data_IF_271148926431
#
_entry.id   IF_271148926431
#
_cell.length_a   1.000
_cell.length_b   1.000
_cell.length_c   1.000
_cell.angle_alpha   90.00
_cell.angle_beta   90.00
_cell.angle_gamma   90.00
#
_symmetry.space_group_name_H-M   'P 1'
#
loop_
_entity.id
_entity.type
_entity.pdbx_description
1 polymer ?
#
# COMPACT_ATOMS: atom_id res chain seq x y z
N UNK A 1 1.24 2.31 19.44
CA UNK A 1 1.08 0.99 20.52
C UNK A 1 2.36 0.31 19.99
N UNK A 2 3.03 -1.08 20.53
CA UNK A 2 4.14 -1.79 19.84
C UNK A 2 3.22 -3.36 20.01
N UNK A 3 3.50 -4.48 18.89
CA UNK A 3 3.90 -5.50 18.31
C UNK A 3 5.14 -6.11 18.47
N UNK A 4 5.15 -7.39 18.73
CA UNK A 4 6.82 -8.00 18.54
C UNK A 4 6.48 -9.02 17.87
N UNK A 5 7.05 -9.14 16.38
CA UNK A 5 6.83 -10.52 15.17
C UNK A 5 7.60 -11.17 16.07
N UNK A 6 6.81 -12.56 15.41
CA UNK A 6 7.62 -13.85 15.79
C UNK A 6 9.26 -14.16 15.82
N UNK A 7 9.88 -13.94 14.56
CA UNK A 7 11.13 -13.35 15.31
C UNK A 7 11.89 -12.38 15.61
N UNK A 8 10.94 -11.59 16.52
CA UNK A 8 11.17 -10.99 18.07
C UNK A 8 11.56 -9.76 17.22
N UNK A 9 10.85 -8.78 16.12
CA UNK A 9 10.69 -7.31 15.73
C UNK A 9 9.69 -6.64 16.44
N UNK A 10 9.95 -5.53 17.11
CA UNK A 10 8.90 -4.74 17.37
C UNK A 10 8.24 -3.83 16.16
N UNK A 11 7.23 -3.89 15.91
CA UNK A 11 6.58 -3.22 15.22
C UNK A 11 5.91 -2.35 15.94
N UNK A 12 5.61 -0.82 15.17
CA UNK A 12 4.80 0.12 15.84
C UNK A 12 3.50 0.38 15.36
N UNK A 13 2.44 0.55 15.53
CA UNK A 13 0.99 0.50 15.10
C UNK A 13 0.01 1.39 16.04
N UNK A 14 -0.84 2.03 15.07
CA UNK A 14 -1.92 2.37 15.88
C UNK A 14 -3.47 1.36 15.49
N UNK A 15 -4.52 1.16 16.49
CA UNK A 15 -5.72 0.70 15.56
C UNK A 15 -6.54 1.62 16.98
N UNK A 16 -7.51 2.22 15.90
CA UNK A 16 -8.92 3.14 16.24
C UNK A 16 -10.08 3.39 15.85
N UNK A 17 -10.79 3.68 16.13
CA UNK A 17 -12.35 3.36 15.95
C UNK A 17 -13.09 2.37 16.81
N UNK A 18 -14.48 2.10 16.36
CA UNK A 18 -15.49 1.33 17.48
C UNK A 18 -15.06 -0.15 17.79
N UNK A 19 -14.88 -0.95 18.49
CA UNK A 19 -14.69 -2.53 18.21
C UNK A 19 -16.09 -2.81 17.70
N UNK A 20 -16.03 -3.98 16.62
CA UNK A 20 -17.06 -4.98 16.06
C UNK A 20 -17.33 -4.49 14.73
N UNK A 21 -17.02 -3.20 14.58
CA UNK A 21 -17.08 -2.67 12.83
C UNK A 21 -15.59 -2.92 12.49
N UNK A 22 -16.15 -2.99 10.65
CA UNK A 22 -14.78 -3.62 9.99
C UNK A 22 -14.15 -3.02 9.84
N UNK A 23 -12.39 -3.32 9.22
CA UNK A 23 -10.90 -2.73 9.91
C UNK A 23 -10.39 -2.30 8.30
N UNK A 24 -10.23 -1.24 8.18
CA UNK A 24 -9.43 -0.65 7.51
C UNK A 24 -8.45 -0.86 7.71
N UNK A 25 -6.78 -1.77 6.86
CA UNK A 25 -5.87 -1.53 7.30
C UNK A 25 -5.42 -1.03 6.07
N UNK A 26 -4.44 -0.23 6.68
CA UNK A 26 -3.55 0.76 5.37
C UNK A 26 -1.93 0.46 5.70
N UNK A 27 -1.51 0.03 4.29
CA UNK A 27 -0.49 -0.90 3.91
C UNK A 27 0.45 0.47 3.32
N UNK A 28 1.47 0.98 3.88
CA UNK A 28 2.81 1.94 3.72
C UNK A 28 2.98 1.69 2.62
N UNK A 29 3.61 2.55 1.26
CA UNK A 29 4.45 2.89 0.14
C UNK A 29 6.12 2.36 0.91
N UNK A 30 7.31 2.27 0.10
CA UNK A 30 8.50 2.26 0.89
C UNK A 30 9.22 3.41 1.08
N UNK A 31 9.32 3.77 2.28
CA UNK A 31 10.39 5.01 2.98
C UNK A 31 9.14 5.83 3.43
N UNK A 32 7.68 5.30 3.12
CA UNK A 32 6.19 6.04 4.18
C UNK A 32 6.69 5.30 5.64
N UNK A 33 5.98 6.31 6.19
CA UNK A 33 5.04 5.98 7.61
C UNK A 33 3.68 5.58 7.75
N UNK A 34 2.96 5.01 8.85
CA UNK A 34 1.82 5.51 8.98
C UNK A 34 1.06 6.50 9.12
N UNK A 35 2.10 7.58 9.20
CA UNK A 35 1.77 9.27 9.46
C UNK A 35 1.32 9.69 8.33
N UNK A 36 1.33 9.12 6.75
CA UNK A 36 0.67 9.59 5.54
C UNK A 36 -0.68 9.19 5.34
N UNK A 37 -1.49 8.38 6.16
CA UNK A 37 -2.65 8.74 5.95
C UNK A 37 -3.58 9.66 7.34
N UNK A 38 -2.60 10.14 7.67
CA UNK A 38 -3.17 11.58 8.85
C UNK A 38 -4.52 11.98 7.96
N UNK A 39 -4.84 12.19 6.52
CA UNK A 39 -6.13 12.45 5.69
C UNK A 39 -6.75 11.81 5.90
N UNK A 40 -6.81 10.34 5.89
CA UNK A 40 -7.48 9.43 5.48
C UNK A 40 -8.34 8.78 7.15
N UNK A 41 -7.58 8.74 8.28
CA UNK A 41 -8.03 8.12 9.31
C UNK A 41 -9.15 8.69 10.01
N UNK A 42 -8.96 9.62 10.07
CA UNK A 42 -9.93 11.01 10.87
C UNK A 42 -11.99 10.43 9.82
N UNK A 43 -11.74 10.33 8.72
CA UNK A 43 -12.39 10.04 7.52
C UNK A 43 -13.05 8.82 7.99
N UNK A 44 -12.62 7.71 8.15
CA UNK A 44 -13.39 6.41 8.18
C UNK A 44 -13.27 6.39 9.27
N UNK A 45 -12.58 6.41 10.29
CA UNK A 45 -13.22 6.30 11.73
C UNK A 45 -14.91 6.99 11.89
N UNK A 46 -15.28 8.00 11.42
CA UNK A 46 -16.41 8.83 11.05
C UNK A 46 -17.17 8.55 10.51
N UNK A 47 -16.97 7.62 9.36
CA UNK A 47 -17.95 6.15 8.91
C UNK A 47 -17.91 5.00 9.43
N UNK A 48 -17.33 4.72 10.75
CA UNK A 48 -18.00 3.80 11.80
C UNK A 48 -17.20 2.76 11.04
N UNK A 49 -16.01 2.63 10.24
CA UNK A 49 -15.04 1.53 10.21
C UNK A 49 -13.65 1.71 11.67
N UNK A 50 -13.47 0.34 11.67
CA UNK A 50 -11.77 0.58 12.89
C UNK A 50 -10.71 0.85 11.66
N UNK A 51 -10.37 1.12 12.21
CA UNK A 51 -8.66 2.18 11.78
C UNK A 51 -7.40 1.31 11.84
N UNK A 52 -6.80 0.31 11.19
CA UNK A 52 -4.86 -0.72 11.26
C UNK A 52 -4.03 0.14 10.88
N UNK A 53 -3.16 1.26 11.34
CA UNK A 53 -1.79 1.92 10.88
C UNK A 53 -0.95 1.22 11.17
N UNK A 54 0.41 1.06 10.66
CA UNK A 54 1.40 0.75 11.38
C UNK A 54 2.75 0.65 10.18
N UNK A 55 3.95 0.24 11.07
CA UNK A 55 5.03 0.74 10.68
C UNK A 55 5.92 -0.77 10.24
N UNK A 56 6.23 -0.60 9.07
CA UNK A 56 7.18 -2.35 8.74
C UNK A 56 8.79 -2.02 9.40
N UNK A 57 9.05 -3.04 9.67
CA UNK A 57 10.41 -3.15 10.44
C UNK A 57 11.30 -2.03 9.57
N UNK A 58 11.61 -1.58 10.26
CA UNK A 58 12.93 -0.47 9.60
C UNK A 58 12.37 0.88 9.01
N UNK A 59 11.00 0.58 9.23
CA UNK A 59 10.30 1.74 8.55
C UNK A 59 9.06 2.94 10.19
N UNK A 60 8.77 4.09 9.99
CA UNK A 60 8.63 5.20 10.86
C UNK A 60 9.14 4.34 12.36
N UNK A 61 8.39 4.14 13.56
CA UNK A 61 8.91 4.06 14.42
C UNK A 61 8.86 2.62 14.99
N UNK A 62 8.80 1.39 14.20
CA UNK A 62 9.13 0.38 13.83
C UNK A 62 10.40 -0.22 14.45
N UNK A 63 11.21 -0.68 14.64
CA UNK A 63 12.62 -1.18 15.19
C UNK A 63 12.96 -1.38 14.02
N UNK A 64 14.51 -0.80 13.66
CA UNK A 64 15.47 -1.23 12.80
C UNK A 64 16.10 -2.35 12.73
N UNK A 65 16.38 -2.83 11.57
CA UNK A 65 16.57 -4.18 11.51
C UNK A 65 17.29 -4.45 10.01
N UNK A 66 18.39 -5.05 9.87
CA UNK A 66 19.17 -5.27 8.64
C UNK A 66 18.63 -7.03 8.03
N UNK A 67 18.09 -7.31 8.57
CA UNK A 67 16.91 -9.04 7.89
C UNK A 67 15.71 -8.48 8.09
N UNK A 68 15.09 -9.95 7.38
CA UNK A 68 13.76 -9.82 6.93
C UNK A 68 12.87 -8.13 5.49
N UNK A 69 14.09 -7.73 5.55
CA UNK A 69 13.85 -7.01 4.12
C UNK A 69 13.33 -7.44 3.16
N UNK A 70 12.11 -7.93 2.96
CA UNK A 70 11.22 -8.70 2.13
C UNK A 70 9.96 -8.71 1.82
N UNK A 71 9.47 -8.56 0.93
CA UNK A 71 7.78 -8.31 0.74
C UNK A 71 7.23 -9.61 1.49
N UNK A 72 7.59 -10.89 1.01
CA UNK A 72 6.78 -11.85 1.75
C UNK A 72 7.24 -11.99 3.04
N UNK A 73 8.29 -11.15 3.72
CA UNK A 73 8.07 -11.01 5.39
C UNK A 73 7.45 -9.55 6.08
N UNK A 74 7.30 -8.61 5.24
CA UNK A 74 6.47 -7.89 5.70
C UNK A 74 4.70 -8.00 5.09
N UNK A 75 4.52 -8.76 4.49
CA UNK A 75 3.08 -9.58 4.51
C UNK A 75 3.19 -10.29 5.79
N UNK A 76 4.26 -11.53 5.85
CA UNK A 76 4.35 -12.70 7.20
C UNK A 76 3.94 -11.25 8.76
N UNK A 77 4.66 -10.68 8.65
CA UNK A 77 4.76 -8.97 9.60
C UNK A 77 3.10 -8.70 10.41
N UNK A 78 2.34 -8.56 8.74
CA UNK A 78 0.80 -8.02 8.83
C UNK A 78 0.29 -9.28 9.68
N UNK A 79 0.21 -10.38 8.59
CA UNK A 79 -0.23 -11.58 9.11
C UNK A 79 -0.09 -11.55 10.55
N UNK A 80 0.52 -11.79 11.51
CA UNK A 80 0.98 -12.01 12.88
C UNK A 80 0.45 -10.85 13.70
N UNK A 81 0.04 -9.38 13.16
CA UNK A 81 -0.25 -8.59 13.31
C UNK A 81 -1.95 -8.23 13.90
N UNK A 82 -2.18 -9.19 12.52
CA UNK A 82 -4.27 -9.34 11.93
C UNK A 82 -4.08 -10.49 13.10
N UNK A 83 -3.27 -11.18 13.25
CA UNK A 83 -4.25 -12.52 13.74
C UNK A 83 -3.87 -11.78 15.68
N UNK A 84 -3.30 -12.13 16.33
CA UNK A 84 -2.54 -11.50 17.37
C UNK A 84 -3.56 -10.12 17.86
N UNK A 85 -3.87 -9.26 16.84
CA UNK A 85 -5.46 -8.13 17.37
C UNK A 85 -6.63 -8.77 17.33
N UNK A 86 -6.64 -10.13 17.03
CA UNK A 86 -7.92 -10.64 16.24
C UNK A 86 -8.78 -9.98 15.25
N UNK A 87 -8.27 -9.20 14.39
CA UNK A 87 -9.11 -8.78 13.35
C UNK A 87 -9.59 -9.52 12.26
N UNK A 88 -10.49 -9.43 12.19
CA UNK A 88 -11.47 -10.11 10.99
C UNK A 88 -12.18 -9.01 10.06
N UNK A 89 -12.70 -9.01 9.39
CA UNK A 89 -13.51 -7.97 7.81
C UNK A 89 -12.89 -6.93 7.94
N UNK A 90 -11.78 -7.53 7.34
CA UNK A 90 -10.69 -6.83 6.16
C UNK A 90 -10.74 -6.04 5.38
N UNK A 91 -10.61 -4.99 5.50
CA UNK A 91 -10.24 -3.99 3.54
C UNK A 91 -8.71 -3.58 4.09
N UNK A 92 -8.04 -4.01 2.80
CA UNK A 92 -7.11 -3.63 2.62
C UNK A 92 -6.81 -2.43 1.84
N UNK A 93 -6.00 -0.99 2.44
CA UNK A 93 -5.53 0.16 1.40
C UNK A 93 -4.08 0.05 1.35
N UNK A 94 -3.56 -0.55 0.23
CA UNK A 94 -2.20 -0.38 -0.09
C UNK A 94 -1.61 0.59 -1.14
N UNK A 95 -1.09 1.29 -0.57
CA UNK A 95 -0.02 2.28 -1.63
C UNK A 95 1.14 2.02 -2.14
N UNK A 96 1.19 2.29 -3.16
CA UNK A 96 2.72 1.83 -3.74
C UNK A 96 3.94 0.23 -3.09
N UNK A 97 4.83 0.49 -3.14
CA UNK A 97 5.26 -1.31 -1.75
C UNK A 97 4.39 -1.86 -0.95
N UNK A 98 3.11 -0.56 -0.70
CA UNK A 98 1.75 -1.82 0.40
C UNK A 98 1.15 -2.52 -0.45
N UNK A 99 1.21 -2.05 -1.93
CA UNK A 99 0.60 -3.25 -2.68
C UNK A 99 0.77 -4.37 -3.06
N UNK A 100 2.08 -4.71 -3.17
CA UNK A 100 2.96 -5.69 -3.15
C UNK A 100 2.58 -6.93 -1.95
N UNK A 101 2.85 -5.69 -0.78
CA UNK A 101 2.81 -6.95 0.55
C UNK A 101 1.56 -6.93 0.62
N UNK A 102 0.33 -6.03 -0.08
CA UNK A 102 -1.20 -6.62 0.14
C UNK A 102 -1.60 -8.03 -0.60
N UNK A 103 -1.08 -8.09 -1.80
CA UNK A 103 -0.63 -9.27 -2.74
C UNK A 103 -0.52 -10.48 -2.12
N UNK A 104 1.08 -10.67 -1.49
CA UNK A 104 1.84 -11.45 -0.97
C UNK A 104 0.85 -11.60 0.47
N UNK A 105 0.38 -11.12 1.70
CA UNK A 105 -0.83 -11.23 2.20
C UNK A 105 -1.47 -12.24 1.92
N UNK A 106 -2.44 -12.01 0.89
CA UNK A 106 -3.32 -12.98 0.31
C UNK A 106 -3.06 -14.37 0.02
N UNK A 107 -1.69 -14.09 -1.20
CA UNK A 107 -0.68 -15.18 -1.90
C UNK A 107 -0.38 -16.52 -0.81
N UNK A 108 -0.16 -15.87 0.50
CA UNK A 108 0.93 -16.71 1.43
C UNK A 108 -0.33 -17.06 2.70
N UNK A 109 -1.24 -16.48 2.61
CA UNK A 109 -1.83 -16.67 4.48
C UNK A 109 -3.30 -16.62 3.78
N UNK A 110 -4.15 -17.55 2.96
CA UNK A 110 -5.72 -17.26 2.54
C UNK A 110 -6.33 -17.82 3.80
N UNK A 111 -6.16 -18.17 4.97
CA UNK A 111 -7.08 -18.05 5.52
C UNK A 111 -7.14 -16.84 6.29
N UNK A 112 -6.40 -15.66 5.92
CA UNK A 112 -6.69 -14.21 6.35
C UNK A 112 -7.88 -13.80 5.39
N UNK A 113 -9.48 -13.42 6.43
CA UNK A 113 -9.98 -12.91 4.87
C UNK A 113 -10.50 -11.86 5.11
N UNK A 114 -9.93 -11.26 3.77
CA UNK A 114 -9.69 -10.05 3.18
C UNK A 114 -11.48 -9.48 2.51
N UNK A 115 -12.18 -9.01 2.83
CA UNK A 115 -13.55 -8.28 2.40
C UNK A 115 -13.05 -7.28 1.14
N UNK A 116 -12.40 -7.12 0.81
CA UNK A 116 -12.03 -5.94 -0.43
C UNK A 116 -10.43 -5.22 -0.32
N UNK A 117 -10.09 -5.23 -0.96
CA UNK A 117 -8.72 -4.75 -1.73
C UNK A 117 -8.57 -3.26 -2.17
N UNK A 118 -7.89 -2.03 -1.82
CA UNK A 118 -8.03 -0.95 -3.02
C UNK A 118 -6.02 -1.00 -2.87
N UNK A 119 -5.85 -0.88 -4.20
CA UNK A 119 -4.03 -0.69 -4.50
C UNK A 119 -4.32 1.05 -4.99
N UNK A 120 -2.85 1.40 -4.44
CA UNK A 120 -3.02 2.49 -5.02
C UNK A 120 -1.67 2.69 -5.71
N UNK A 121 -1.46 2.88 -6.85
CA UNK A 121 -0.79 3.80 -7.74
C UNK A 121 0.94 2.66 -8.30
N UNK A 122 0.84 1.37 -7.78
CA UNK A 122 1.51 0.20 -8.42
C UNK A 122 0.53 -0.73 -8.96
N UNK A 123 1.34 -1.35 -10.10
CA UNK A 123 0.69 -2.47 -10.86
C UNK A 123 1.04 -3.41 -10.21
N UNK A 124 0.55 -5.09 -10.73
CA UNK A 124 0.62 -6.42 -9.67
C UNK A 124 2.20 -6.82 -10.51
N UNK A 125 2.58 -6.12 -11.73
CA UNK A 125 3.56 -6.71 -11.61
C UNK A 125 4.68 -5.84 -12.04
N UNK A 126 6.03 -5.78 -11.53
CA UNK A 126 6.48 -4.72 -11.76
C UNK A 126 7.56 -3.98 -12.96
N UNK A 127 7.79 -5.33 -13.63
CA UNK A 127 8.46 -5.23 -15.05
C UNK A 127 7.57 -5.89 -15.50
N UNK A 128 7.72 -5.10 -17.17
CA UNK A 128 6.85 -4.98 -18.40
C UNK A 128 7.80 -6.20 -19.01
N UNK A 129 6.77 -7.15 -19.96
CA UNK A 129 7.12 -7.87 -20.64
C UNK A 129 6.31 -8.24 -22.07
N UNK A 130 6.14 -9.30 -22.37
CA UNK A 130 5.22 -9.58 -23.51
C UNK A 130 3.99 -9.70 -22.84
N UNK A 131 3.66 -10.23 -21.71
CA UNK A 131 2.36 -10.62 -21.33
C UNK A 131 2.16 -9.72 -20.24
N UNK A 132 2.91 -8.68 -20.10
CA UNK A 132 2.61 -7.53 -19.17
C UNK A 132 3.06 -6.08 -19.40
N UNK A 133 2.35 -5.07 -19.99
CA UNK A 133 3.36 -4.17 -20.38
C UNK A 133 3.34 -2.64 -19.41
N UNK A 134 2.45 -2.52 -18.85
CA UNK A 134 2.15 -1.91 -17.61
C UNK A 134 3.27 -1.70 -16.26
N UNK A 135 4.48 -2.42 -16.60
CA UNK A 135 5.43 -2.44 -15.00
C UNK A 135 5.77 -0.81 -15.37
N UNK A 136 7.00 -0.84 -14.40
CA UNK A 136 7.61 0.14 -13.76
C UNK A 136 8.01 0.86 -15.23
N UNK A 137 8.44 2.21 -15.46
CA UNK A 137 8.59 3.00 -16.49
C UNK A 137 10.50 2.30 -16.73
N UNK A 138 10.97 2.18 -17.78
CA UNK A 138 11.86 1.47 -17.89
C UNK A 138 13.15 0.48 -17.16
N UNK A 139 11.97 -0.27 -16.45
CA UNK A 139 12.02 -1.26 -15.44
C UNK A 139 12.40 -2.15 -16.18
N UNK A 140 13.88 -3.16 -16.24
CA UNK A 140 14.46 -4.47 -16.71
C UNK A 140 14.82 -4.92 -15.30
N UNK A 141 14.94 -6.55 -15.42
CA UNK A 141 15.80 -7.16 -14.55
C UNK A 141 17.15 -6.72 -13.94
N UNK A 142 17.75 -6.51 -15.37
CA UNK A 142 19.37 -6.11 -15.35
C UNK A 142 19.30 -4.31 -14.56
N UNK A 143 18.43 -4.00 -14.30
CA UNK A 143 18.18 -2.45 -13.54
C UNK A 143 17.83 -2.24 -12.59
N UNK A 144 17.41 -3.29 -12.07
CA UNK A 144 16.94 -3.41 -10.47
C UNK A 144 17.70 -2.58 -9.18
N UNK A 145 18.45 -2.99 -9.64
CA UNK A 145 19.65 -2.37 -8.57
C UNK A 145 19.85 -0.57 -8.61
N UNK A 146 20.39 -0.41 -9.85
CA UNK A 146 20.06 0.98 -10.31
C UNK A 146 18.96 1.66 -10.43
N UNK A 147 18.09 1.15 -10.40
CA UNK A 147 16.46 1.79 -9.87
C UNK A 147 16.36 1.98 -8.78
N UNK A 148 16.68 0.69 -8.27
CA UNK A 148 16.63 0.79 -6.78
C UNK A 148 17.38 2.23 -6.02
N UNK A 149 18.55 2.28 -6.35
CA UNK A 149 19.35 3.26 -5.94
C UNK A 149 19.37 4.36 -6.47
N UNK A 150 18.91 4.86 -7.42
CA UNK A 150 18.02 6.08 -7.68
C UNK A 150 16.67 6.46 -6.93
N UNK A 151 16.03 5.61 -6.23
CA UNK A 151 14.49 5.86 -5.79
C UNK A 151 14.86 7.26 -4.91
N UNK A 152 15.86 6.91 -4.02
CA UNK A 152 15.58 8.52 -3.41
C UNK A 152 15.67 10.00 -3.69
N UNK A 153 16.46 9.90 -5.16
CA UNK A 153 16.45 11.01 -5.96
C UNK A 153 15.08 11.27 -6.81
N UNK A 154 14.15 10.55 -6.84
CA UNK A 154 13.06 10.61 -7.28
C UNK A 154 11.73 11.62 -6.93
N UNK A 155 11.43 12.46 -7.91
CA UNK A 155 10.32 13.81 -7.02
C UNK A 155 8.53 12.38 -7.56
N UNK A 156 8.27 11.97 -6.10
CA UNK A 156 7.04 11.28 -6.31
C UNK A 156 5.72 12.33 -6.63
N UNK A 157 5.89 13.01 -5.89
CA UNK A 157 4.92 14.26 -5.86
C UNK A 157 4.75 14.85 -6.76
N UNK A 158 3.28 15.24 -7.81
CA UNK A 158 3.00 16.10 -8.49
C UNK A 158 2.36 17.18 -8.28
N UNK A 159 1.32 17.56 -7.39
CA UNK A 159 0.69 18.44 -6.53
C UNK A 159 1.50 18.27 -5.27
N UNK A 160 1.72 19.76 -4.97
CA UNK A 160 2.06 20.37 -3.63
C UNK A 160 1.18 20.15 -2.90
N UNK A 161 1.43 19.41 -1.77
CA UNK A 161 0.60 19.43 -0.29
C UNK A 161 0.38 20.25 0.06
N UNK A 162 -0.47 20.43 1.13
CA UNK A 162 -1.23 21.96 1.83
C UNK A 162 -0.24 21.88 2.77
N UNK A 163 0.28 23.04 3.20
CA UNK A 163 1.86 23.31 4.19
C UNK A 163 1.46 23.05 5.73
N UNK A 164 -0.04 22.57 6.54
CA UNK A 164 -0.58 22.21 7.27
C UNK A 164 -0.09 20.19 7.17
N UNK A 165 -0.71 19.98 6.40
CA UNK A 165 -0.07 18.20 5.49
C UNK A 165 1.39 18.16 5.91
N UNK A 166 2.25 18.91 5.18
CA UNK A 166 3.78 18.82 5.06
C UNK A 166 3.62 19.32 6.61
N UNK A 167 3.81 20.30 7.22
CA UNK A 167 4.08 20.69 8.84
C UNK A 167 4.07 18.98 9.61
N UNK A 168 2.34 18.93 9.51
CA UNK A 168 1.73 17.18 10.89
C UNK A 168 2.82 16.23 10.51
N UNK A 169 3.11 15.63 8.92
CA UNK A 169 3.69 14.23 8.74
C UNK A 169 5.47 14.84 8.76
N UNK A 170 5.96 16.38 8.98
CA UNK A 170 7.37 16.06 9.51
C UNK A 170 7.70 16.23 11.17
N UNK A 171 6.39 16.22 11.51
CA UNK A 171 6.63 16.38 13.45
C UNK A 171 6.72 15.01 13.45
N UNK A 172 6.26 13.55 12.74
CA UNK A 172 5.64 12.63 13.04
C UNK A 172 7.08 11.18 12.29
N UNK A 173 7.74 12.43 11.30
CA UNK A 173 8.38 11.75 10.20
C UNK A 173 10.11 11.28 10.82
N UNK A 174 10.74 9.75 11.01
CA UNK A 174 11.46 9.15 11.70
C UNK A 174 12.50 9.83 10.11
N UNK A 175 13.79 9.70 10.43
CA UNK A 175 15.10 9.43 9.60
C UNK A 175 15.01 8.22 8.62
N UNK A 176 14.97 7.97 7.70
CA UNK A 176 14.97 6.57 7.25
C UNK A 176 16.56 6.61 6.73
N UNK A 177 16.93 4.86 6.29
CA UNK A 177 17.67 4.85 6.32
C UNK A 177 17.82 4.08 4.80
N UNK A 178 17.99 4.59 3.62
CA UNK A 178 18.09 4.03 2.38
C UNK A 178 18.82 3.06 2.02
N UNK A 179 19.71 3.20 2.35
CA UNK A 179 21.23 2.25 2.48
C UNK A 179 20.63 0.78 3.00
N UNK A 180 19.96 0.76 4.53
CA UNK A 180 20.18 -0.46 4.98
C UNK A 180 18.59 -1.23 4.78
N UNK A 181 17.96 -0.51 4.15
CA UNK A 181 16.90 -0.93 3.45
C UNK A 181 16.26 -1.01 1.74
N UNK A 182 17.75 -0.78 1.06
CA UNK A 182 17.77 -1.16 -0.28
C UNK A 182 17.80 -2.56 -0.39
N UNK A 183 18.00 -3.66 -0.01
CA UNK A 183 17.44 -4.77 -0.42
C UNK A 183 15.74 -5.19 -0.51
N UNK A 184 15.47 -4.37 0.49
CA UNK A 184 13.56 -4.67 0.19
C UNK A 184 13.55 -4.14 -0.48
N UNK A 185 13.78 -2.65 -1.57
CA UNK A 185 13.25 -1.64 -2.49
C UNK A 185 13.39 -3.15 -3.84
N UNK A 186 14.91 -3.63 -3.61
CA UNK A 186 15.24 -4.33 -4.71
C UNK A 186 13.94 -5.75 -5.10
N UNK A 187 13.66 -6.51 -3.64
CA UNK A 187 12.64 -7.51 -3.64
C UNK A 187 11.69 -7.04 -4.24
N UNK A 188 10.90 -5.60 -3.42
CA UNK A 188 9.61 -5.00 -3.95
C UNK A 188 9.99 -5.26 -5.75
N UNK A 189 10.65 -4.18 -6.43
CA UNK A 189 10.97 -4.47 -7.89
C UNK A 189 10.96 -5.94 -8.70
N UNK A 190 10.97 -6.87 -7.96
CA UNK A 190 10.94 -7.97 -8.75
C UNK A 190 9.61 -8.57 -8.65
N UNK A 191 8.83 -8.18 -7.99
CA UNK A 191 7.89 -8.94 -7.33
C UNK A 191 6.74 -8.86 -8.78
N UNK A 192 5.84 -9.83 -9.32
CA UNK A 192 5.39 -10.08 -9.94
C UNK A 192 3.81 -10.74 -9.60
N UNK A 193 2.55 -10.44 -9.45
CA UNK A 193 1.41 -10.78 -8.33
C UNK A 193 0.09 -10.89 -9.52
N UNK A 194 0.56 -11.35 -10.74
CA UNK A 194 -0.62 -10.99 -11.78
C UNK A 194 -1.57 -12.21 -11.54
N UNK A 195 -0.71 -13.11 -10.66
CA UNK A 195 -1.67 -14.51 -10.89
C UNK A 195 -2.78 -14.35 -9.42
N UNK A 196 -2.60 -13.55 -8.43
CA UNK A 196 -3.09 -13.29 -7.37
C UNK A 196 -4.23 -12.06 -8.03
N UNK A 197 -4.24 -11.44 -8.90
CA UNK A 197 -5.40 -10.73 -9.05
C UNK A 197 -5.96 -11.27 -10.09
N UNK A 198 -5.83 -12.48 -10.82
CA UNK A 198 -6.42 -13.23 -11.55
C UNK A 198 -7.15 -14.39 -10.41
N UNK A 199 -7.01 -14.31 -9.43
CA UNK A 199 -7.48 -15.24 -9.14
C UNK A 199 -8.31 -15.35 -7.51
N UNK A 200 -8.00 -14.14 -7.39
CA UNK A 200 -8.98 -13.45 -5.96
C UNK A 200 -10.09 -13.13 -6.38
N UNK A 201 -11.07 -13.06 -5.30
CA UNK A 201 -12.71 -13.67 -4.94
C UNK A 201 -13.57 -12.14 -4.48
N UNK A 202 -12.88 -11.31 -4.41
CA UNK A 202 -13.18 -9.82 -3.70
C UNK A 202 -13.32 -9.09 -4.09
N UNK A 203 -14.28 -8.14 -4.23
CA UNK A 203 -13.98 -6.52 -4.81
C UNK A 203 -13.03 -6.30 -4.43
N UNK A 204 -12.01 -5.21 -5.68
CA UNK A 204 -11.24 -4.41 -5.79
C UNK A 204 -11.27 -3.33 -6.40
N UNK A 205 -10.93 -2.78 -6.12
CA UNK A 205 -10.56 -1.09 -6.49
C UNK A 205 -9.46 -0.41 -6.58
N UNK A 206 -9.12 -0.58 -8.17
CA UNK A 206 -7.37 0.08 -8.58
C UNK A 206 -7.35 1.33 -8.62
N UNK A 207 -6.47 1.82 -8.21
CA UNK A 207 -6.32 3.46 -8.60
C UNK A 207 -5.15 3.74 -9.12
N UNK A 208 -5.07 5.41 -9.52
CA UNK A 208 -3.35 5.27 -10.43
C UNK A 208 -3.75 7.12 -10.23
N UNK A 209 -2.38 7.42 -10.10
CA UNK A 209 -1.73 8.76 -10.42
C UNK A 209 -1.90 8.86 -11.59
N UNK A 210 -2.96 10.46 -12.21
CA UNK A 210 -2.35 10.38 -13.51
C UNK A 210 -1.34 11.04 -14.60
N UNK A 211 -0.98 11.60 -13.39
CA UNK A 211 1.10 12.50 -13.80
C UNK A 211 1.63 11.34 -12.63
N UNK A 212 1.44 10.23 -12.71
CA UNK A 212 3.27 9.29 -12.04
C UNK A 212 3.98 9.27 -12.81
N UNK A 213 5.30 9.83 -12.50
CA UNK A 213 6.47 9.25 -12.97
C UNK A 213 7.10 7.83 -13.12
N UNK A 214 6.07 7.19 -12.37
CA UNK A 214 6.96 5.61 -11.93
C UNK A 214 6.19 4.92 -12.62
N UNK A 215 5.04 5.34 -13.14
CA UNK A 215 3.93 4.19 -14.02
C UNK A 215 2.72 5.17 -14.94
N UNK A 216 2.41 4.11 -16.17
CA UNK A 216 1.49 4.67 -17.11
C UNK A 216 0.23 4.69 -15.28
N UNK A 217 -1.10 5.53 -16.14
CA UNK A 217 -1.82 5.57 -15.29
C UNK A 217 -3.15 4.04 -15.30
N UNK A 218 -3.14 3.50 -16.93
CA UNK A 218 -3.35 2.70 -17.74
C UNK A 218 -3.43 1.05 -16.58
N UNK A 219 -2.48 1.10 -15.92
CA UNK A 219 -1.64 -0.34 -15.14
C UNK A 219 -3.18 -0.44 -14.55
N UNK A 220 -3.67 0.55 -14.27
CA UNK A 220 -5.33 0.18 -13.21
C UNK A 220 -6.09 -0.16 -13.99
N UNK A 221 -6.69 0.00 -15.09
CA UNK A 221 -7.51 -0.53 -16.15
C UNK A 221 -7.03 -1.73 -16.73
N UNK A 222 -5.96 -2.03 -16.72
CA UNK A 222 -5.61 -3.27 -17.29
C UNK A 222 -5.41 -3.95 -15.78
N UNK A 223 -5.08 -3.94 -14.95
CA UNK A 223 -5.36 -4.90 -13.75
C UNK A 223 -6.62 -5.13 -13.31
N UNK A 224 -7.19 -4.21 -13.48
CA UNK A 224 -8.96 -4.56 -13.53
C UNK A 224 -9.34 -5.48 -14.86
N UNK A 225 -8.79 -5.46 -15.62
CA UNK A 225 -9.68 -6.15 -16.55
C UNK A 225 -8.94 -7.79 -16.20
N UNK A 226 -8.33 -7.91 -15.36
CA UNK A 226 -7.82 -9.29 -14.91
C UNK A 226 -8.53 -10.22 -14.27
N UNK A 227 -9.09 -8.84 -13.40
CA UNK A 227 -9.91 -9.70 -12.36
C UNK A 227 -11.67 -9.63 -12.85
N UNK A 228 -12.26 -10.55 -11.54
CA UNK A 228 -13.40 -10.81 -12.41
C UNK A 228 -14.16 -10.03 -11.38
N UNK A 229 -14.50 -9.60 -10.43
CA UNK A 229 -15.77 -9.43 -9.28
C UNK A 229 -16.61 -8.52 -10.25
N UNK A 230 -17.78 -8.34 -10.11
CA UNK A 230 -18.86 -7.47 -11.01
C UNK A 230 -18.77 -6.17 -9.95
N UNK A 231 -18.29 -6.18 -8.61
CA UNK A 231 -18.38 -4.56 -7.80
C UNK A 231 -16.69 -3.75 -7.93
N UNK A 232 -16.01 -4.83 -8.50
CA UNK A 232 -14.14 -4.07 -8.91
C UNK A 232 -14.36 -2.83 -10.20
N UNK A 233 -13.26 -2.12 -9.98
CA UNK A 233 -13.39 -0.72 -10.75
C UNK A 233 -11.80 -0.14 -10.75
N UNK A 234 -11.78 0.87 -11.53
CA UNK A 234 -10.64 1.18 -11.53
C UNK A 234 -10.86 2.85 -11.58
N UNK A 235 -9.93 3.31 -10.84
CA UNK A 235 -10.12 5.40 -10.90
C UNK A 235 -8.35 5.70 -11.21
N UNK A 236 -8.64 6.68 -12.00
CA UNK A 236 -7.26 7.84 -12.36
C UNK A 236 -7.58 9.04 -11.44
N UNK A 237 -6.56 9.74 -10.85
CA UNK A 237 -6.91 11.20 -9.99
C UNK A 237 -5.87 11.73 -11.40
N UNK A 238 -6.51 12.19 -12.20
CA UNK A 238 -6.13 12.97 -13.55
C UNK A 238 -4.63 13.65 -13.54
N UNK A 239 -5.15 14.49 -12.17
CA UNK A 239 -3.43 15.11 -11.78
C UNK A 239 -2.74 15.14 -10.74
N UNK A 240 -2.41 13.95 -10.49
CA UNK A 240 -2.05 13.49 -9.22
C UNK A 240 -0.54 12.68 -9.65
N UNK A 241 0.82 12.83 -8.74
CA UNK A 241 1.56 11.84 -8.78
C UNK A 241 1.35 10.55 -8.25
N UNK A 242 2.49 9.74 -7.58
CA UNK A 242 2.48 8.82 -6.81
C UNK A 242 1.86 8.16 -6.11
N UNK A 243 1.64 9.30 -4.97
CA UNK A 243 0.60 9.61 -3.60
C UNK A 243 -0.96 10.32 -3.57
N UNK A 244 -1.66 10.10 -4.60
CA UNK A 244 -3.31 10.41 -4.61
C UNK A 244 -3.98 10.56 -3.14
N UNK A 245 -2.87 9.49 -2.29
CA UNK A 245 -4.01 9.95 -1.23
C UNK A 245 -3.52 11.11 -0.12
N UNK A 246 -2.32 12.11 -0.70
CA UNK A 246 -2.17 12.66 0.13
C UNK A 246 -2.10 14.32 -1.03
N UNK A 247 -1.80 13.99 -2.55
CA UNK A 247 -1.92 15.02 -3.54
C UNK A 247 -3.65 15.52 -3.58
N UNK A 248 -4.44 14.77 -3.67
CA UNK A 248 -5.55 15.12 -3.31
C UNK A 248 -6.50 14.26 -2.55
N UNK A 249 -6.59 14.88 -1.13
CA UNK A 249 -7.13 14.21 0.18
C UNK A 249 -8.34 13.47 0.14
N UNK A 250 -9.40 14.83 -0.41
CA UNK A 250 -10.57 14.69 -0.20
C UNK A 250 -11.16 13.96 -1.48
N UNK A 251 -10.82 14.04 -2.96
CA UNK A 251 -10.95 13.14 -3.69
C UNK A 251 -10.55 11.80 -3.58
N UNK A 252 -9.43 11.27 -2.98
CA UNK A 252 -9.34 10.22 -2.66
C UNK A 252 -10.47 9.50 -1.63
N UNK A 253 -10.37 10.15 -0.91
CA UNK A 253 -11.60 10.08 0.10
C UNK A 253 -13.30 9.53 -0.03
N UNK A 254 -13.26 10.59 -1.04
CA UNK A 254 -14.73 10.86 -1.53
C UNK A 254 -14.86 9.34 -2.28
N UNK A 255 -13.72 9.18 -3.08
CA UNK A 255 -13.95 7.54 -4.31
C UNK A 255 -13.41 6.85 -3.29
N UNK A 256 -12.81 6.34 -2.79
CA UNK A 256 -12.75 5.15 -1.94
C UNK A 256 -13.99 4.87 -1.35
N UNK A 257 -14.44 6.27 -0.67
CA UNK A 257 -16.06 5.70 0.34
C UNK A 257 -16.78 5.31 -0.87
N UNK A 258 -17.31 6.09 -1.94
CA UNK A 258 -18.46 6.19 -2.42
C UNK A 258 -18.33 4.90 -3.26
N UNK A 259 -17.06 3.95 -3.47
CA UNK A 259 -17.07 2.46 -3.77
C UNK A 259 -17.60 1.55 -2.78
N UNK A 260 -16.80 1.93 -1.91
CA UNK A 260 -17.26 1.33 -0.19
C UNK A 260 -18.51 0.85 -0.06
N UNK A 261 -19.42 1.77 -0.01
CA UNK A 261 -20.83 2.22 -0.34
C UNK A 261 -21.34 1.10 -0.90
N UNK A 262 -20.89 0.70 -1.99
CA UNK A 262 -21.72 -0.36 -3.25
C UNK A 262 -21.19 -1.43 -2.73
N UNK A 263 -20.36 -1.62 -2.00
CA UNK A 263 -19.88 -3.61 -1.11
C UNK A 263 -21.06 -3.76 -0.26
N UNK A 264 -21.66 -2.70 0.47
CA UNK A 264 -22.44 -3.49 1.66
C UNK A 264 -21.92 -4.20 2.86
N UNK A 265 -21.29 -4.09 3.00
CA UNK A 265 -20.13 -4.89 4.34
C UNK A 265 -20.34 -4.78 5.26
#
# INVERSE_FOLDING_TARGET
MNFITSDGVKLSYELKGTYGQPVIVFVNGYSASQCTWLEQVPVFIEQSYRVLTWDYRSHGHSQRVDYGLRIARLAQDLAELLVSLQLDRLILIGHSMGVSVSYALLSLHPEISVMALITEDQPPKMIADADWHYGRHQLTYADIVTAAKKFPTMRLIKRPLPQDVKIAIGQQTVPFDYGATLPLLIDGLGQNFLDVVRHEQMPHLFLAGGASLLYDAEHAAAAHALQQHPLSQDYVFADCGHIPHLEAADEFNRVVTDWLTTLKL
#
